data_IF_175885249854
#
_entry.id   IF_175885249854
#
_cell.length_a   1.000
_cell.length_b   1.000
_cell.length_c   1.000
_cell.angle_alpha   90.00
_cell.angle_beta   90.00
_cell.angle_gamma   90.00
#
_symmetry.space_group_name_H-M   'P 1'
#
loop_
_entity.id
_entity.type
_entity.pdbx_description
1 polymer ?
#
# COMPACT_ATOMS: atom_id res chain seq x y z
N UNK A 1 -22.23 3.45 2.39
CA UNK A 1 -20.75 2.37 1.67
C UNK A 1 -21.50 2.00 0.93
N UNK A 2 -20.67 1.50 -0.81
CA UNK A 2 -20.56 0.93 -1.57
C UNK A 2 -19.77 -0.43 -1.41
N UNK A 3 -19.98 -1.54 -1.95
CA UNK A 3 -19.01 -2.61 -2.08
C UNK A 3 -17.19 -2.49 -2.47
N UNK A 4 -17.03 -0.92 -3.35
CA UNK A 4 -15.77 -0.61 -3.69
C UNK A 4 -15.36 -0.43 -2.39
N UNK A 5 -15.53 0.38 -1.41
CA UNK A 5 -15.10 0.87 -0.07
C UNK A 5 -14.89 -0.57 0.67
N UNK A 6 -15.62 -1.84 0.67
CA UNK A 6 -15.33 -2.66 1.46
C UNK A 6 -14.47 -3.42 0.85
N UNK A 7 -14.54 -3.13 -0.84
CA UNK A 7 -13.12 -4.32 -1.23
C UNK A 7 -11.82 -3.45 -0.89
N UNK A 8 -11.70 -2.51 -0.80
CA UNK A 8 -10.42 -1.36 -0.67
C UNK A 8 -9.75 -1.65 0.76
N UNK A 9 -10.89 -1.51 1.76
CA UNK A 9 -10.68 -2.03 3.28
C UNK A 9 -9.98 -3.23 3.20
N UNK A 10 -10.63 -3.84 2.80
CA UNK A 10 -10.17 -5.93 2.45
C UNK A 10 -8.90 -6.17 2.27
N UNK A 11 -8.50 -5.53 0.91
CA UNK A 11 -6.94 -5.05 0.13
C UNK A 11 -6.37 -4.41 0.68
N UNK A 12 -6.44 -3.39 1.47
CA UNK A 12 -5.61 -2.72 2.92
C UNK A 12 -5.14 -3.49 3.89
N UNK A 13 -6.11 -4.04 4.32
CA UNK A 13 -6.30 -4.86 5.61
C UNK A 13 -5.21 -6.25 5.14
N UNK A 14 -5.41 -6.96 4.03
CA UNK A 14 -4.62 -8.43 3.61
C UNK A 14 -3.09 -7.83 3.09
N UNK A 15 -3.00 -6.22 2.99
CA UNK A 15 -1.48 -5.98 2.39
C UNK A 15 -0.92 -5.65 3.40
N UNK A 16 -1.58 -5.06 4.54
CA UNK A 16 -1.05 -5.38 6.13
C UNK A 16 -0.71 -6.15 6.43
N UNK A 17 -1.74 -7.27 6.85
CA UNK A 17 -0.97 -8.52 7.13
C UNK A 17 -0.08 -9.78 6.61
N UNK A 18 0.22 -9.22 5.07
CA UNK A 18 0.80 -9.91 3.88
C UNK A 18 2.57 -9.22 4.73
N UNK A 19 2.45 -7.25 5.03
CA UNK A 19 3.75 -6.94 4.93
C UNK A 19 4.13 -7.52 6.89
N UNK A 20 2.97 -7.75 7.17
CA UNK A 20 3.74 -7.83 8.70
C UNK A 20 4.35 -9.67 9.18
N UNK A 21 3.56 -10.25 8.05
CA UNK A 21 3.98 -11.62 7.80
C UNK A 21 5.63 -11.64 7.38
N UNK A 22 5.89 -10.59 5.95
CA UNK A 22 6.99 -11.21 5.46
C UNK A 22 7.79 -10.40 6.53
N UNK A 23 7.53 -9.27 7.17
CA UNK A 23 8.35 -8.37 8.41
C UNK A 23 8.97 -9.30 9.64
N UNK A 24 7.99 -10.68 9.72
CA UNK A 24 8.74 -11.76 10.56
C UNK A 24 9.81 -12.41 10.20
N UNK A 25 10.26 -12.36 8.75
CA UNK A 25 11.45 -13.20 8.55
C UNK A 25 12.83 -12.86 8.66
N UNK A 26 12.34 -10.89 8.67
CA UNK A 26 13.52 -10.02 9.19
C UNK A 26 13.45 -10.02 11.49
N UNK A 27 14.56 -9.51 11.65
CA UNK A 27 14.52 -9.51 13.23
C UNK A 27 13.39 -8.61 13.26
N UNK A 28 12.28 -8.65 14.34
CA UNK A 28 11.61 -7.40 14.39
C UNK A 28 11.99 -6.49 15.87
N UNK A 29 12.60 -7.12 16.87
CA UNK A 29 13.53 -7.06 18.10
C UNK A 29 14.01 -5.89 17.92
N UNK A 30 14.42 -5.12 19.07
CA UNK A 30 15.54 -4.21 19.40
C UNK A 30 16.85 -4.50 19.38
N UNK A 31 17.88 -4.79 18.93
CA UNK A 31 19.26 -5.25 19.44
C UNK A 31 20.03 -4.25 20.28
N UNK A 32 20.80 -4.72 21.35
CA UNK A 32 21.21 -3.71 22.18
C UNK A 32 22.57 -3.00 21.53
N UNK A 33 23.02 -3.34 20.71
CA UNK A 33 24.23 -3.02 20.07
C UNK A 33 24.21 -2.03 18.38
N UNK A 34 23.13 -2.55 17.69
CA UNK A 34 23.02 -2.19 16.25
C UNK A 34 21.33 -1.68 16.02
N UNK A 35 20.49 -1.60 17.00
CA UNK A 35 19.21 -0.55 17.37
C UNK A 35 18.39 -1.71 16.63
N UNK A 36 16.82 -1.14 15.78
CA UNK A 36 15.78 -2.02 15.68
C UNK A 36 16.22 -2.47 14.32
N UNK A 37 16.06 -4.26 14.52
CA UNK A 37 16.21 -5.15 13.57
C UNK A 37 15.35 -4.43 12.25
N UNK A 38 15.91 -4.66 11.04
CA UNK A 38 15.14 -4.52 9.91
C UNK A 38 13.48 -4.82 9.68
N UNK A 39 13.24 -5.99 10.40
CA UNK A 39 11.76 -6.39 10.08
C UNK A 39 10.75 -5.33 11.00
N UNK A 40 11.42 -4.87 12.09
CA UNK A 40 10.65 -3.57 13.33
C UNK A 40 9.75 -2.60 12.63
N UNK A 41 10.47 -1.98 11.95
CA UNK A 41 9.94 -0.66 11.46
C UNK A 41 8.42 -1.65 10.31
N UNK A 42 8.65 -2.15 9.22
CA UNK A 42 7.52 -2.19 8.98
C UNK A 42 6.76 -3.05 9.21
N UNK A 43 6.72 -3.77 10.29
CA UNK A 43 6.17 -4.45 10.61
C UNK A 43 4.83 -4.12 11.54
N UNK A 44 5.60 -3.00 12.44
CA UNK A 44 4.80 -2.02 13.54
C UNK A 44 3.82 -1.32 12.53
N UNK A 45 4.38 -0.16 11.78
CA UNK A 45 3.87 0.22 10.69
C UNK A 45 2.55 0.06 9.97
N UNK A 46 3.07 -1.40 9.52
CA UNK A 46 1.44 -1.98 9.03
C UNK A 46 0.65 -2.80 10.03
N UNK A 47 1.29 -3.40 11.18
CA UNK A 47 0.26 -3.15 12.38
C UNK A 47 -1.19 -1.72 12.86
N UNK A 48 -0.50 -1.01 12.92
CA UNK A 48 -1.03 0.16 12.86
C UNK A 48 -2.28 0.80 11.85
N UNK A 49 -1.14 0.60 10.55
CA UNK A 49 -2.18 0.39 9.58
C UNK A 49 -3.43 -0.19 9.14
N UNK A 50 -2.98 -1.56 9.97
CA UNK A 50 -4.27 -2.43 10.07
C UNK A 50 -5.22 -1.94 11.04
N UNK A 51 -5.09 -1.72 12.00
CA UNK A 51 -5.53 -0.86 13.26
C UNK A 51 -6.69 0.36 12.77
N UNK A 52 -6.00 1.10 12.08
CA UNK A 52 -6.53 2.43 11.50
C UNK A 52 -7.35 1.48 10.71
N UNK A 53 -7.69 0.80 9.68
CA UNK A 53 -8.20 -0.02 8.49
C UNK A 53 -9.15 -0.52 9.37
N UNK A 54 -9.25 -1.32 10.10
CA UNK A 54 -10.22 -1.86 11.29
C UNK A 54 -11.20 -0.72 11.61
N UNK A 55 -10.52 0.21 11.70
CA UNK A 55 -11.11 1.53 12.88
C UNK A 55 -12.11 2.45 11.83
N UNK A 56 -11.78 2.62 10.56
CA UNK A 56 -12.59 3.02 9.65
C UNK A 56 -13.62 2.32 9.16
N UNK A 57 -13.64 0.65 8.56
CA UNK A 57 -14.31 -0.02 7.99
C UNK A 57 -15.35 -0.49 9.67
N UNK A 58 -15.08 -0.56 10.76
CA UNK A 58 -15.95 -0.30 11.88
C UNK A 58 -16.50 1.00 11.65
N UNK A 59 -16.52 2.12 12.18
CA UNK A 59 -16.73 3.36 11.69
C UNK A 59 -18.01 3.43 10.50
N UNK A 60 -17.75 3.15 9.20
CA UNK A 60 -18.06 2.82 7.90
C UNK A 60 -19.42 1.99 8.03
N UNK A 61 -19.44 0.61 8.70
CA UNK A 61 -20.61 0.23 8.92
C UNK A 61 -21.71 0.70 10.02
N UNK A 62 -21.02 1.13 11.15
CA UNK A 62 -21.88 2.33 11.81
C UNK A 62 -22.12 3.52 11.44
N UNK A 63 -22.32 3.80 9.85
CA UNK A 63 -22.45 5.14 9.29
C UNK A 63 -22.10 6.30 9.98
N UNK A 64 -21.11 6.22 10.84
CA UNK A 64 -21.12 7.39 11.18
C UNK A 64 -19.74 8.43 11.04
N UNK A 65 -19.09 8.32 9.86
CA UNK A 65 -18.09 9.31 9.36
C UNK A 65 -19.20 9.71 8.27
N UNK A 66 -18.78 11.12 7.53
CA UNK A 66 -19.32 11.66 6.37
C UNK A 66 -18.49 11.20 5.39
N UNK A 67 -17.84 10.27 5.37
CA UNK A 67 -17.16 9.26 4.24
C UNK A 67 -18.30 8.03 3.67
N UNK A 68 -18.83 7.78 4.89
CA UNK A 68 -19.91 6.44 5.01
C UNK A 68 -20.78 6.83 4.72
N UNK A 69 -21.27 7.77 4.81
CA UNK A 69 -22.83 8.54 4.14
C UNK A 69 -22.65 9.33 2.75
N UNK A 70 -21.33 9.06 2.07
CA UNK A 70 -21.21 9.64 0.71
C UNK A 70 -21.86 8.74 -0.65
N UNK A 71 -22.76 9.32 -1.48
CA UNK A 71 -22.81 8.29 -2.44
C UNK A 71 -21.27 8.16 -3.58
N UNK A 72 -20.86 9.14 -3.33
CA UNK A 72 -19.60 9.38 -4.59
C UNK A 72 -18.88 8.06 -4.69
N UNK A 73 -18.32 7.40 -5.59
CA UNK A 73 -17.67 6.47 -5.73
C UNK A 73 -16.17 7.09 -5.28
N UNK A 74 -15.29 5.25 -4.98
CA UNK A 74 -13.98 5.76 -4.21
C UNK A 74 -13.15 6.21 -5.06
N UNK A 75 -13.12 5.70 -6.33
CA UNK A 75 -12.23 5.98 -7.35
C UNK A 75 -13.13 6.39 -8.29
N UNK A 76 -13.11 7.45 -9.02
CA UNK A 76 -13.73 7.98 -10.53
C UNK A 76 -12.93 7.33 -11.28
N UNK A 77 -13.31 7.96 -12.65
CA UNK A 77 -12.51 7.69 -13.63
C UNK A 77 -11.55 7.80 -13.59
N UNK A 78 -10.95 8.98 -13.61
CA UNK A 78 -9.37 9.25 -13.88
C UNK A 78 -8.72 8.86 -12.61
N UNK A 79 -9.04 9.24 -11.26
CA UNK A 79 -8.22 8.38 -10.20
C UNK A 79 -8.12 7.12 -10.35
N UNK A 80 -8.87 6.16 -11.60
CA UNK A 80 -8.34 5.05 -11.38
C UNK A 80 -7.54 4.86 -12.77
N UNK A 81 -7.35 5.99 -13.98
CA UNK A 81 -6.44 5.86 -14.83
C UNK A 81 -5.23 6.17 -14.43
N UNK A 82 -5.04 7.40 -13.00
CA UNK A 82 -3.49 7.44 -12.24
C UNK A 82 -3.49 6.35 -11.39
N UNK A 83 -3.92 5.75 -10.37
CA UNK A 83 -3.84 4.46 -9.88
C UNK A 83 -3.33 3.75 -10.78
N UNK A 84 -3.53 3.20 -12.22
CA UNK A 84 -2.98 2.22 -12.70
C UNK A 84 -1.68 2.55 -13.44
N UNK A 85 -1.82 3.91 -13.87
CA UNK A 85 -0.43 4.30 -14.26
C UNK A 85 0.33 4.69 -13.39
N UNK A 86 0.67 4.86 -12.07
CA UNK A 86 1.36 5.01 -10.93
C UNK A 86 2.03 3.24 -10.77
N UNK A 87 0.94 3.19 -10.56
CA UNK A 87 1.17 1.68 -10.07
C UNK A 87 1.99 0.74 -10.87
N UNK A 88 1.18 0.60 -11.71
CA UNK A 88 1.48 -0.01 -13.21
C UNK A 88 2.75 0.20 -13.34
N UNK A 89 3.30 1.44 -13.47
CA UNK A 89 4.64 1.98 -13.76
C UNK A 89 5.39 1.47 -13.03
N UNK A 90 5.38 1.93 -11.42
CA UNK A 90 5.96 0.88 -10.45
C UNK A 90 6.05 0.02 -10.69
N UNK A 91 5.35 -1.48 -10.69
CA UNK A 91 5.26 -2.88 -11.32
C UNK A 91 6.28 -3.02 -11.86
N UNK A 92 6.40 -2.35 -13.28
CA UNK A 92 6.47 -2.54 -14.40
C UNK A 92 8.49 -2.61 -14.09
N UNK A 93 8.52 -0.55 -13.14
CA UNK A 93 10.09 -0.61 -12.78
C UNK A 93 10.91 -1.98 -11.88
N UNK A 94 10.14 -1.94 -10.69
CA UNK A 94 10.56 -3.22 -9.85
C UNK A 94 10.82 -4.76 -10.43
N UNK A 95 9.99 -4.65 -11.75
CA UNK A 95 10.29 -5.63 -12.60
C UNK A 95 11.57 -6.05 -13.35
N UNK A 96 11.42 -4.51 -13.98
CA UNK A 96 12.75 -4.51 -14.99
C UNK A 96 14.56 -4.54 -14.27
N UNK A 97 14.60 -3.99 -12.91
CA UNK A 97 15.78 -3.72 -12.40
C UNK A 97 15.97 -5.62 -12.61
N UNK A 98 15.56 -6.64 -12.66
CA UNK A 98 15.84 -7.76 -12.53
C UNK A 98 16.11 -8.28 -14.39
N UNK A 99 16.17 -7.52 -14.81
CA UNK A 99 16.19 -7.84 -16.28
C UNK A 99 17.41 -7.01 -16.89
N UNK A 100 16.90 -5.48 -17.09
CA UNK A 100 18.10 -4.64 -17.25
C UNK A 100 19.06 -3.82 -16.56
N UNK A 101 19.19 -4.20 -14.84
CA UNK A 101 19.97 -3.68 -13.75
C UNK A 101 18.91 -2.30 -13.73
N UNK A 102 19.36 -2.18 -11.91
CA UNK A 102 18.65 -0.60 -11.44
C UNK A 102 19.05 0.43 -12.94
N UNK A 103 20.10 0.47 -13.38
CA UNK A 103 20.49 1.86 -14.07
C UNK A 103 19.40 1.81 -15.33
N UNK A 104 19.54 0.41 -16.07
CA UNK A 104 18.46 0.45 -17.53
C UNK A 104 16.94 0.69 -16.82
N UNK A 105 16.25 0.34 -15.89
CA UNK A 105 15.54 0.30 -15.61
C UNK A 105 14.64 2.21 -14.98
N UNK A 106 15.59 2.76 -14.33
CA UNK A 106 15.34 3.93 -13.86
C UNK A 106 15.34 4.72 -15.00
N UNK A 107 16.25 4.67 -15.74
CA UNK A 107 15.94 5.30 -17.55
C UNK A 107 14.90 5.36 -18.28
N UNK A 108 14.30 3.84 -18.26
CA UNK A 108 13.57 3.77 -18.86
C UNK A 108 12.02 4.64 -17.83
N UNK A 109 11.84 4.08 -16.04
CA UNK A 109 11.13 4.80 -15.54
C UNK A 109 10.76 6.31 -15.80
N UNK A 110 12.11 6.57 -15.39
CA UNK A 110 11.83 8.30 -15.60
C UNK A 110 11.43 8.77 -16.77
N UNK A 111 11.69 8.06 -18.05
CA UNK A 111 11.23 8.63 -19.10
C UNK A 111 9.38 8.05 -19.45
N UNK A 112 8.99 6.92 -18.80
CA UNK A 112 7.47 6.71 -18.49
C UNK A 112 6.94 7.98 -17.72
N UNK A 113 7.84 8.40 -16.55
CA UNK A 113 7.26 9.09 -15.72
C UNK A 113 7.09 10.78 -15.95
N UNK A 114 8.02 11.12 -17.06
CA UNK A 114 8.22 12.65 -17.51
C UNK A 114 7.38 12.70 -18.97
N UNK A 115 6.99 11.25 -19.71
CA UNK A 115 6.16 11.40 -20.70
C UNK A 115 4.63 11.39 -20.36
N UNK A 116 4.07 11.30 -19.20
CA UNK A 116 2.56 10.83 -18.77
C UNK A 116 2.72 11.95 -17.91
#
# INVERSE_FOLDING_TARGET
>A
MRRGEFITAGVLAALSIYMMWKSTELEIGYRSDEGPGGGAWPFWLSGIMLICTGMIAYNAVRRKSPPSQSTEPVLDTEGRKMLIQVFGGIFVFVALVGIISMYGAMLLFLFYYLWF
#
